data_IF_829948086451
#
_entry.id   IF_829948086451
#
_cell.length_a   1.000
_cell.length_b   1.000
_cell.length_c   1.000
_cell.angle_alpha   90.00
_cell.angle_beta   90.00
_cell.angle_gamma   90.00
#
_symmetry.space_group_name_H-M   'P 1'
#
loop_
_entity.id
_entity.type
_entity.pdbx_description
1 polymer ?
#
# COMPACT_ATOMS: atom_id res chain seq x y z
N UNK A 1 59.11 -6.89 -47.08
CA UNK A 1 58.03 -6.47 -47.44
C UNK A 1 57.06 -6.85 -46.55
N UNK A 2 57.07 -6.56 -44.80
CA UNK A 2 56.14 -7.09 -43.52
C UNK A 2 55.09 -5.79 -43.75
N UNK A 3 53.82 -6.49 -44.35
CA UNK A 3 52.96 -5.11 -45.10
C UNK A 3 51.54 -5.67 -44.73
N UNK A 4 51.59 -6.72 -44.45
CA UNK A 4 50.14 -8.01 -44.80
C UNK A 4 49.75 -8.32 -43.40
N UNK A 5 50.24 -8.30 -42.12
CA UNK A 5 49.93 -8.96 -41.31
C UNK A 5 48.89 -7.55 -39.96
N UNK A 6 48.95 -6.59 -40.28
CA UNK A 6 47.92 -5.46 -39.85
C UNK A 6 46.78 -5.33 -40.56
N UNK A 7 45.92 -5.96 -40.41
CA UNK A 7 44.64 -6.53 -41.39
C UNK A 7 43.76 -7.48 -40.75
N UNK A 8 44.29 -7.76 -39.80
CA UNK A 8 43.54 -9.08 -38.80
C UNK A 8 43.58 -8.66 -37.47
N UNK A 9 43.09 -7.74 -36.81
CA UNK A 9 42.93 -7.27 -35.47
C UNK A 9 41.59 -6.41 -35.24
N UNK A 10 41.01 -6.24 -35.84
CA UNK A 10 39.63 -6.01 -36.14
C UNK A 10 38.22 -6.48 -35.74
N UNK A 11 38.28 -7.65 -36.04
CA UNK A 11 37.48 -9.07 -36.00
C UNK A 11 37.54 -9.58 -34.51
N UNK A 12 37.52 -9.46 -33.22
CA UNK A 12 36.82 -10.01 -32.48
C UNK A 12 36.54 -8.46 -31.08
N UNK A 13 35.58 -7.95 -31.28
CA UNK A 13 35.06 -6.82 -30.81
C UNK A 13 34.02 -6.57 -30.62
N UNK A 14 32.91 -7.55 -30.55
CA UNK A 14 31.33 -6.92 -30.48
C UNK A 14 30.95 -8.58 -30.08
N UNK A 15 29.56 -8.64 -29.61
CA UNK A 15 28.99 -10.14 -28.81
C UNK A 15 29.33 -10.02 -27.02
N UNK A 16 29.47 -8.78 -26.50
CA UNK A 16 29.19 -9.20 -25.09
C UNK A 16 27.59 -8.45 -25.17
N UNK A 17 26.58 -9.35 -25.44
CA UNK A 17 25.35 -8.73 -25.54
C UNK A 17 25.28 -8.98 -24.26
N UNK A 18 25.18 -7.10 -23.49
CA UNK A 18 24.58 -6.66 -22.39
C UNK A 18 23.16 -7.30 -22.39
N UNK A 19 22.65 -7.75 -21.87
CA UNK A 19 21.30 -8.02 -21.37
C UNK A 19 20.86 -7.25 -20.35
N UNK A 20 20.86 -6.46 -20.68
CA UNK A 20 20.11 -5.17 -19.70
C UNK A 20 18.38 -5.78 -19.47
N UNK A 21 18.40 -6.40 -18.58
CA UNK A 21 17.20 -6.79 -17.87
C UNK A 21 16.66 -5.46 -17.24
N UNK A 22 15.99 -4.54 -17.87
CA UNK A 22 15.12 -3.89 -17.21
C UNK A 22 14.33 -4.24 -16.15
N UNK A 23 14.99 -4.89 -15.08
CA UNK A 23 13.70 -5.06 -13.92
C UNK A 23 13.15 -3.39 -13.84
N UNK A 24 11.36 -3.19 -14.41
CA UNK A 24 11.09 -2.43 -13.94
C UNK A 24 10.59 -2.56 -12.59
N UNK A 25 11.39 -1.63 -11.57
CA UNK A 25 10.92 -1.63 -10.74
C UNK A 25 9.02 -1.15 -10.41
N UNK A 26 8.39 -1.92 -10.34
CA UNK A 26 6.85 -1.36 -9.97
C UNK A 26 6.86 -0.43 -9.03
N UNK A 27 6.53 0.69 -8.89
CA UNK A 27 6.15 1.44 -8.03
C UNK A 27 4.79 1.54 -7.42
N UNK A 28 4.22 0.72 -6.42
CA UNK A 28 3.00 0.37 -6.40
C UNK A 28 2.38 1.37 -5.51
N UNK A 29 3.33 2.84 -5.21
CA UNK A 29 2.18 4.32 -4.74
C UNK A 29 1.76 5.00 -6.00
N UNK A 30 1.92 4.82 -7.14
CA UNK A 30 1.69 5.44 -8.49
C UNK A 30 0.25 4.29 -9.00
N UNK A 31 -0.12 3.50 -8.30
CA UNK A 31 -1.33 2.36 -8.43
C UNK A 31 -2.28 2.94 -7.83
N UNK A 32 -3.45 2.90 -8.38
CA UNK A 32 -4.70 3.38 -7.12
C UNK A 32 -5.20 2.03 -7.47
N UNK A 33 -6.87 2.08 -6.38
CA UNK A 33 -7.60 1.30 -6.19
C UNK A 33 -7.29 -0.59 -6.18
N UNK A 34 -8.07 -1.51 -7.03
CA UNK A 34 -7.48 -2.80 -6.76
C UNK A 34 -6.03 -3.36 -7.53
N UNK A 35 -5.49 -2.30 -8.68
CA UNK A 35 -4.25 -2.32 -8.93
C UNK A 35 -3.22 -2.22 -7.96
N UNK A 36 -3.40 -1.37 -6.84
CA UNK A 36 -2.39 -0.74 -5.97
C UNK A 36 -2.49 -2.21 -5.52
N UNK A 37 -3.75 -2.24 -4.56
CA UNK A 37 -3.85 -3.61 -3.45
C UNK A 37 -3.18 -5.05 -4.29
N UNK A 38 -3.00 -5.58 -5.58
CA UNK A 38 -2.67 -6.94 -6.18
C UNK A 38 -1.63 -6.61 -6.45
N UNK A 39 -0.86 -4.91 -6.48
CA UNK A 39 0.68 -4.91 -6.29
C UNK A 39 1.27 -4.99 -4.79
N UNK A 40 0.70 -4.29 -3.81
CA UNK A 40 1.49 -4.27 -2.61
C UNK A 40 1.24 -6.01 -1.92
N UNK A 41 0.03 -6.76 -2.54
CA UNK A 41 0.21 -7.89 -1.99
C UNK A 41 1.03 -8.76 -2.80
N UNK A 42 1.59 -8.80 -3.81
CA UNK A 42 2.21 -9.43 -4.81
C UNK A 42 4.09 -8.95 -3.92
N UNK A 43 4.19 -7.80 -3.97
CA UNK A 43 5.35 -7.56 -2.78
C UNK A 43 5.78 -7.92 -1.95
N UNK A 44 4.44 -8.18 -0.98
CA UNK A 44 4.58 -8.79 0.41
C UNK A 44 4.90 -10.40 0.08
N UNK A 45 4.32 -10.85 -0.83
CA UNK A 45 4.32 -12.58 -1.63
C UNK A 45 5.92 -12.88 -1.73
N UNK A 46 6.25 -11.98 -2.51
CA UNK A 46 7.65 -11.95 -2.65
C UNK A 46 8.56 -11.89 -1.87
N UNK A 47 8.45 -10.84 -0.63
CA UNK A 47 9.25 -11.27 0.94
C UNK A 47 9.04 -11.85 1.65
N UNK A 48 7.70 -12.69 1.48
CA UNK A 48 7.39 -13.98 2.31
C UNK A 48 7.78 -14.89 1.37
N UNK A 49 7.91 -15.43 0.45
CA UNK A 49 8.46 -16.35 -0.16
C UNK A 49 10.52 -16.27 0.20
N UNK A 50 10.66 -14.93 -0.13
CA UNK A 50 12.28 -14.32 0.17
C UNK A 50 12.66 -15.24 1.55
N UNK A 51 12.34 -14.96 2.70
CA UNK A 51 12.05 -15.17 3.92
C UNK A 51 11.61 -16.95 4.32
N UNK A 52 11.29 -17.08 3.43
CA UNK A 52 10.96 -18.91 3.78
C UNK A 52 9.46 -18.98 4.70
N UNK A 53 8.37 -18.23 4.89
CA UNK A 53 7.52 -18.11 6.05
C UNK A 53 6.34 -18.55 4.89
N UNK A 54 6.58 -19.91 5.28
CA UNK A 54 5.32 -20.59 4.41
C UNK A 54 3.39 -20.42 4.08
N UNK A 55 3.32 -20.38 6.12
CA UNK A 55 1.87 -19.77 6.35
C UNK A 55 1.68 -18.38 5.55
N UNK A 56 2.36 -17.36 5.47
CA UNK A 56 2.15 -16.46 5.19
C UNK A 56 2.27 -16.37 3.74
N UNK A 57 3.03 -17.18 3.11
CA UNK A 57 3.00 -17.43 1.45
C UNK A 57 1.48 -18.29 1.16
N UNK A 58 0.90 -19.02 1.79
CA UNK A 58 -0.89 -19.34 1.32
C UNK A 58 -1.34 -18.62 1.92
N UNK A 59 -1.55 -17.55 2.70
CA UNK A 59 -2.37 -16.59 3.10
C UNK A 59 -2.84 -15.45 2.00
N UNK A 60 -0.90 -15.47 1.76
CA UNK A 60 -1.07 -13.86 0.82
C UNK A 60 -1.27 -14.63 -1.00
N UNK A 61 -1.19 -15.89 -1.46
CA UNK A 61 -1.63 -16.80 -2.51
C UNK A 61 -3.07 -16.54 -2.53
N UNK A 62 -3.44 -16.87 -1.59
CA UNK A 62 -5.37 -17.02 -1.59
C UNK A 62 -5.94 -15.98 -1.42
N UNK A 63 -5.19 -14.91 -0.76
CA UNK A 63 -5.88 -13.19 -0.79
C UNK A 63 -5.51 -12.97 -2.17
N UNK A 64 -4.57 -12.56 -2.72
CA UNK A 64 -4.22 -12.41 -4.24
C UNK A 64 -5.14 -13.26 -5.10
N UNK A 65 -6.08 -14.01 -4.82
CA UNK A 65 -6.74 -14.37 -5.86
C UNK A 65 -8.02 -14.11 -5.69
N UNK A 66 -8.68 -14.01 -4.33
CA UNK A 66 -9.92 -13.16 -4.25
C UNK A 66 -9.60 -11.98 -4.38
N UNK A 67 -8.61 -10.98 -4.39
CA UNK A 67 -8.57 -9.86 -4.97
C UNK A 67 -8.74 -9.44 -6.22
N UNK A 68 -8.21 -10.52 -7.19
CA UNK A 68 -8.05 -10.59 -8.73
C UNK A 68 -9.39 -11.03 -9.16
N UNK A 69 -10.02 -11.80 -8.22
CA UNK A 69 -11.20 -12.35 -8.54
C UNK A 69 -12.60 -11.20 -7.87
N UNK A 70 -12.51 -10.49 -7.27
CA UNK A 70 -13.58 -9.89 -6.51
C UNK A 70 -13.79 -8.45 -6.13
N UNK A 71 -12.08 -8.05 -6.41
CA UNK A 71 -12.04 -6.70 -5.98
C UNK A 71 -12.48 -5.84 -7.33
N UNK A 72 -13.17 -4.60 -6.82
CA UNK A 72 -13.64 -3.88 -8.15
C UNK A 72 -13.98 -2.10 -7.56
N UNK A 73 -13.25 -1.82 -7.82
CA UNK A 73 -12.65 0.25 -7.18
C UNK A 73 -13.97 0.76 -6.75
N UNK A 74 -15.30 0.60 -7.29
CA UNK A 74 -16.67 0.96 -6.55
C UNK A 74 -16.82 0.02 -5.49
N UNK A 75 -16.59 -1.23 -5.04
CA UNK A 75 -16.66 -1.99 -4.23
C UNK A 75 -15.77 -0.94 -2.98
N UNK A 76 -14.19 -0.76 -3.21
CA UNK A 76 -13.28 0.25 -2.67
C UNK A 76 -14.09 1.28 -2.02
N UNK A 77 -14.54 1.85 -3.01
CA UNK A 77 -15.11 3.32 -2.80
C UNK A 77 -15.98 3.38 -1.92
N UNK A 78 -17.27 2.06 -1.88
CA UNK A 78 -18.03 1.60 -1.10
C UNK A 78 -17.85 1.92 0.52
N UNK A 79 -16.61 0.76 0.48
CA UNK A 79 -15.84 0.65 1.49
C UNK A 79 -15.43 1.62 2.37
N UNK A 80 -14.80 2.46 1.60
CA UNK A 80 -14.11 3.58 2.22
C UNK A 80 -15.21 5.17 2.84
N UNK A 81 -16.26 4.66 1.89
CA UNK A 81 -17.25 5.89 2.19
C UNK A 81 -18.20 5.33 4.04
N UNK A 82 -17.98 3.91 3.85
CA UNK A 82 -18.66 3.42 5.15
C UNK A 82 -17.64 3.63 6.19
N UNK A 83 -16.51 2.93 6.27
CA UNK A 83 -15.67 3.67 7.34
C UNK A 83 -15.38 5.11 7.37
N UNK A 84 -15.75 6.05 6.39
CA UNK A 84 -15.83 7.53 6.51
C UNK A 84 -17.03 7.65 7.72
N UNK A 85 -18.23 6.89 7.83
CA UNK A 85 -19.33 7.64 8.29
C UNK A 85 -19.39 6.48 9.44
N UNK A 86 -18.62 5.36 9.54
CA UNK A 86 -18.33 4.60 11.01
C UNK A 86 -17.68 5.56 12.02
N UNK A 87 -16.39 6.57 11.34
CA UNK A 87 -15.66 6.90 12.00
C UNK A 87 -16.23 8.43 12.48
N UNK A 88 -17.18 8.59 11.55
CA UNK A 88 -17.56 10.20 12.20
C UNK A 88 -18.90 9.81 13.27
N UNK A 89 -19.19 8.73 13.23
CA UNK A 89 -20.08 8.38 14.52
C UNK A 89 -19.36 8.15 15.36
N UNK A 90 -17.74 7.51 15.21
CA UNK A 90 -16.97 7.18 16.40
C UNK A 90 -16.76 8.81 17.05
N UNK A 91 -16.21 9.42 16.33
CA UNK A 91 -15.99 11.13 16.70
C UNK A 91 -17.33 11.67 17.31
N UNK A 92 -18.75 11.76 16.92
CA UNK A 92 -19.70 12.33 17.22
C UNK A 92 -19.61 11.57 19.03
N UNK A 93 -19.82 10.12 19.14
CA UNK A 93 -19.27 9.66 20.37
C UNK A 93 -18.39 10.18 21.47
N UNK A 94 -17.16 9.92 20.91
CA UNK A 94 -16.45 10.91 22.07
C UNK A 94 -16.06 11.77 22.21
N UNK A 95 -16.86 13.00 21.23
CA UNK A 95 -17.40 14.55 22.11
C UNK A 95 -18.17 14.07 22.61
N UNK A 96 -19.57 13.93 23.02
CA UNK A 96 -20.48 13.49 23.53
C UNK A 96 -19.79 13.25 24.76
N UNK A 97 -18.72 12.08 24.81
CA UNK A 97 -18.03 11.25 25.91
C UNK A 97 -16.99 12.02 26.84
N UNK A 98 -16.76 13.54 26.39
CA UNK A 98 -15.65 14.21 26.23
C UNK A 98 -16.50 15.06 27.13
N UNK A 99 -17.38 15.88 26.32
CA UNK A 99 -18.46 16.81 27.25
C UNK A 99 -18.76 16.15 28.49
N UNK A 100 -19.40 14.91 28.65
CA UNK A 100 -19.78 14.54 29.99
C UNK A 100 -18.40 14.53 31.03
N UNK A 101 -16.99 13.90 30.44
CA UNK A 101 -15.78 14.09 31.21
C UNK A 101 -15.27 15.75 31.51
N UNK A 102 -16.33 16.62 31.07
CA UNK A 102 -16.01 17.68 31.62
C UNK A 102 -16.67 18.36 32.35
N UNK A 103 -17.88 17.68 32.52
CA UNK A 103 -18.70 18.17 33.27
C UNK A 103 -18.92 17.30 34.61
N UNK A 104 -18.37 16.36 34.46
CA UNK A 104 -18.03 15.60 35.71
C UNK A 104 -16.55 15.88 36.03
N UNK A 105 -15.79 16.50 35.78
CA UNK A 105 -14.25 17.22 36.20
C UNK A 105 -13.70 15.42 36.05
N UNK A 106 -13.54 14.96 35.30
CA UNK A 106 -12.74 13.45 35.17
C UNK A 106 -11.62 13.91 34.26
N UNK A 107 -10.60 14.21 34.79
CA UNK A 107 -9.16 14.80 34.30
C UNK A 107 -8.35 13.38 33.62
N UNK A 108 -8.32 12.30 33.40
CA UNK A 108 -8.44 11.28 32.91
C UNK A 108 -9.01 11.00 31.85
N UNK A 109 -10.53 11.08 32.07
CA UNK A 109 -11.11 10.63 30.97
C UNK A 109 -11.21 11.72 29.79
N UNK A 110 -11.06 13.41 30.48
CA UNK A 110 -11.21 14.26 29.33
C UNK A 110 -9.68 14.47 28.06
N UNK A 111 -8.29 13.24 29.11
CA UNK A 111 -7.28 13.59 28.15
C UNK A 111 -7.64 12.65 27.02
N UNK A 112 -8.06 11.20 27.95
CA UNK A 112 -8.35 10.16 27.00
C UNK A 112 -9.31 10.53 25.87
N UNK A 113 -10.03 11.11 26.04
CA UNK A 113 -11.26 11.70 24.61
C UNK A 113 -10.67 12.55 23.95
N UNK A 114 -9.57 13.57 24.12
CA UNK A 114 -8.88 14.65 23.44
C UNK A 114 -8.21 13.58 22.56
N UNK A 115 -7.74 12.52 23.46
CA UNK A 115 -6.42 11.83 22.50
C UNK A 115 -7.51 10.97 20.76
N UNK A 116 -8.35 10.36 21.27
CA UNK A 116 -9.68 9.94 20.46
C UNK A 116 -9.96 10.64 19.39
N UNK A 117 -10.53 11.92 19.80
CA UNK A 117 -11.13 12.96 18.93
C UNK A 117 -10.02 13.15 17.69
N UNK A 118 -8.74 13.14 18.50
CA UNK A 118 -7.52 13.73 17.73
C UNK A 118 -7.39 12.65 17.02
N UNK A 119 -7.27 11.04 16.76
CA UNK A 119 -7.09 9.61 15.98
C UNK A 119 -8.53 9.85 14.92
N UNK A 120 -10.05 10.00 15.52
CA UNK A 120 -10.78 10.15 14.57
C UNK A 120 -10.51 11.03 13.39
N UNK A 121 -10.35 12.08 13.51
CA UNK A 121 -10.49 13.07 13.11
C UNK A 121 -8.93 13.42 11.95
N UNK A 122 -8.02 12.43 12.31
CA UNK A 122 -6.88 12.16 11.58
C UNK A 122 -7.28 10.80 10.38
N UNK A 123 -7.96 9.46 10.94
CA UNK A 123 -8.39 8.61 10.60
C UNK A 123 -9.30 8.91 9.12
N UNK A 124 -10.70 9.85 9.68
CA UNK A 124 -11.34 10.44 8.72
C UNK A 124 -10.49 11.61 7.61
N UNK A 125 -9.35 12.08 8.13
CA UNK A 125 -9.11 12.72 6.80
C UNK A 125 -7.97 11.73 5.78
N UNK A 126 -6.98 11.10 6.24
CA UNK A 126 -6.94 10.21 5.67
C UNK A 126 -7.36 8.89 4.91
N UNK A 127 -8.74 8.56 5.00
CA UNK A 127 -9.51 8.21 4.73
C UNK A 127 -9.98 8.61 3.32
N UNK A 128 -10.75 9.71 3.83
CA UNK A 128 -10.72 10.90 2.71
C UNK A 128 -10.28 11.78 1.47
N UNK A 129 -8.46 11.41 1.73
CA UNK A 129 -7.46 11.22 0.98
C UNK A 129 -7.60 10.10 0.44
N UNK A 130 -7.82 9.49 0.60
CA UNK A 130 -7.58 7.67 -0.33
C UNK A 130 -8.92 7.84 -1.10
N UNK A 131 -9.84 8.05 -0.70
CA UNK A 131 -11.10 8.15 -1.77
C UNK A 131 -10.85 9.10 -2.80
N UNK A 132 -10.45 10.50 -2.32
CA UNK A 132 -10.03 11.34 -3.46
C UNK A 132 -8.80 11.23 -4.57
N UNK A 133 -8.19 9.54 -4.37
CA UNK A 133 -7.61 8.98 -5.03
C UNK A 133 -8.25 8.60 -6.78
N UNK A 134 -9.64 8.01 -6.59
CA UNK A 134 -10.21 7.16 -7.35
C UNK A 134 -11.37 8.27 -8.40
#
# INVERSE_FOLDING_TARGET
MLKKMLKIQVIVLLLIGVNIQANSLVNCDELIGCEKKICKLEKELESAKKMNIISKVDGLETALDKVRKYCTNDKLIKDLKDKINDKKEDLAEHLEDYEKAVKDNKTDKIKKYETKIAEDKTEIKELQEELNTF
#
